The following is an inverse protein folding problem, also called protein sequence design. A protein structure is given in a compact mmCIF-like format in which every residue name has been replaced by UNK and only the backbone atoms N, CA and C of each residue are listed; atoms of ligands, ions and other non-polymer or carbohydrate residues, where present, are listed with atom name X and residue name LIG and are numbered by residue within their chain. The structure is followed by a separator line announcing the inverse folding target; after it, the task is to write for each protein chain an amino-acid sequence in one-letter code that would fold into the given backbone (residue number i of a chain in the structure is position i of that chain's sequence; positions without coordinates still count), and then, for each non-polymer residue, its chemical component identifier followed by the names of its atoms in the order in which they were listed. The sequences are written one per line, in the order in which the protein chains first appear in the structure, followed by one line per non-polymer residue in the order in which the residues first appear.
data_IF_638961163636
#
_entry.id   IF_638961163636
#
_cell.length_a   1.000
_cell.length_b   1.000
_cell.length_c   1.000
_cell.angle_alpha   90.00
_cell.angle_beta   90.00
_cell.angle_gamma   90.00
#
_symmetry.space_group_name_H-M   'P 1'
#
loop_
_entity.id
_entity.type
_entity.pdbx_description
1 polymer ?
#
# COMPACT_ATOMS: atom_id res chain seq x y z
N UNK A 1 19.87 -8.94 -3.29
CA UNK A 1 21.31 -8.00 -3.19
C UNK A 1 21.67 -7.28 -4.53
N UNK A 2 21.05 -6.06 -4.14
CA UNK A 2 21.59 -4.46 -4.84
C UNK A 2 22.16 -3.56 -5.03
N UNK A 3 21.83 -2.63 -5.92
CA UNK A 3 22.42 -1.19 -5.04
C UNK A 3 21.21 -0.09 -4.78
N UNK A 4 19.96 -0.91 -4.53
CA UNK A 4 18.76 0.04 -3.77
C UNK A 4 18.12 0.58 -4.76
N UNK A 5 17.98 -0.14 -5.95
CA UNK A 5 16.97 0.22 -7.02
C UNK A 5 15.40 -0.26 -6.87
N UNK A 6 14.76 0.79 -6.72
CA UNK A 6 12.97 0.65 -6.42
C UNK A 6 12.14 0.85 -7.63
N UNK A 7 11.83 -0.29 -8.46
CA UNK A 7 10.66 0.01 -9.64
C UNK A 7 9.37 -0.55 -9.13
N UNK A 8 8.49 -0.39 -9.65
CA UNK A 8 7.25 -0.13 -9.46
C UNK A 8 6.69 0.07 -10.90
N UNK A 9 6.07 -0.93 -11.65
CA UNK A 9 5.48 -1.12 -12.58
C UNK A 9 6.51 -0.90 -13.81
N UNK A 10 7.84 -1.51 -13.75
CA UNK A 10 8.90 -0.98 -14.42
C UNK A 10 9.26 0.41 -14.78
N UNK A 11 8.72 0.97 -13.68
CA UNK A 11 9.29 2.52 -13.53
C UNK A 11 10.03 2.75 -12.06
N UNK A 12 11.14 3.99 -12.26
CA UNK A 12 11.99 4.19 -11.31
C UNK A 12 10.79 4.51 -9.77
N UNK A 13 11.32 4.23 -8.97
CA UNK A 13 10.16 5.25 -7.64
C UNK A 13 10.05 6.36 -7.86
N UNK A 14 10.95 7.20 -8.19
CA UNK A 14 11.26 8.39 -8.28
C UNK A 14 10.29 9.21 -9.28
N UNK A 15 10.35 8.67 -10.49
CA UNK A 15 9.04 9.28 -11.28
C UNK A 15 7.78 8.87 -10.92
N UNK A 16 7.27 7.92 -9.76
CA UNK A 16 5.58 8.31 -9.19
C UNK A 16 5.32 9.45 -9.44
N UNK A 17 4.26 9.50 -9.71
CA UNK A 17 3.60 10.69 -9.64
C UNK A 17 2.51 10.15 -8.85
N UNK A 18 0.95 10.82 -7.98
CA UNK A 18 1.94 12.11 -7.19
C UNK A 18 2.80 12.03 -6.21
N UNK A 19 3.39 12.80 -5.21
CA UNK A 19 4.93 12.65 -4.59
C UNK A 19 4.23 12.00 -2.92
N UNK A 20 2.97 11.97 -3.20
CA UNK A 20 2.35 11.48 -2.12
C UNK A 20 2.00 10.04 -1.91
N UNK A 21 2.35 9.35 -2.88
CA UNK A 21 2.44 7.75 -3.83
C UNK A 21 3.76 7.71 -3.01
N UNK A 22 4.93 8.15 -4.09
CA UNK A 22 6.17 7.69 -3.17
C UNK A 22 6.57 7.80 -2.26
N UNK A 23 6.46 8.95 -1.13
CA UNK A 23 6.70 8.94 0.23
C UNK A 23 5.87 7.72 0.70
N UNK A 24 4.65 7.43 0.23
CA UNK A 24 3.74 6.35 0.98
C UNK A 24 4.60 4.83 0.91
N UNK A 25 4.96 4.27 -0.62
CA UNK A 25 6.05 3.29 -0.82
C UNK A 25 6.83 3.30 -0.06
N UNK A 26 7.86 4.49 -0.04
CA UNK A 26 9.11 4.44 0.68
C UNK A 26 8.96 3.94 2.38
N UNK A 27 7.78 4.17 3.03
CA UNK A 27 7.57 3.96 4.26
C UNK A 27 8.39 2.72 5.10
N UNK A 28 8.48 1.08 4.19
CA UNK A 28 9.20 0.37 4.69
C UNK A 28 10.57 0.50 4.94
N UNK A 29 11.08 1.12 3.88
CA UNK A 29 12.41 1.55 3.52
C UNK A 29 13.58 2.14 4.66
N UNK A 30 12.13 3.30 4.78
CA UNK A 30 12.65 4.37 5.74
C UNK A 30 12.98 3.02 7.43
N UNK A 31 11.99 2.23 7.44
CA UNK A 31 11.81 2.13 8.78
C UNK A 31 13.43 0.60 8.63
N UNK A 32 13.28 0.55 7.66
CA UNK A 32 14.46 -0.93 7.54
C UNK A 32 15.93 0.07 7.95
N UNK A 33 15.84 1.07 7.66
CA UNK A 33 17.16 1.86 7.54
C UNK A 33 18.37 1.66 6.56
N UNK A 34 19.43 1.75 6.85
CA UNK A 34 20.82 1.46 5.97
C UNK A 34 20.82 0.14 5.14
N UNK A 35 20.03 -0.58 5.53
CA UNK A 35 19.81 -2.33 4.99
C UNK A 35 19.13 -2.00 4.07
N UNK A 36 18.01 -0.76 3.48
CA UNK A 36 17.47 -0.49 2.15
C UNK A 36 18.53 -0.55 0.97
N UNK A 37 19.64 0.28 1.09
CA UNK A 37 20.69 0.44 0.54
C UNK A 37 21.05 -0.78 -0.36
N UNK A 38 21.17 -2.03 0.21
CA UNK A 38 21.95 -3.50 -0.35
C UNK A 38 20.64 -3.82 -0.89
N UNK A 39 19.51 -3.69 -1.48
CA UNK A 39 18.46 -4.38 -2.14
C UNK A 39 17.49 -3.65 -3.04
N UNK A 40 17.79 -4.40 -4.61
CA UNK A 40 16.55 -3.86 -4.99
C UNK A 40 15.60 -4.56 -5.41
N UNK A 41 14.29 -4.47 -5.55
CA UNK A 41 13.38 -4.45 -5.25
C UNK A 41 12.28 -3.99 -6.49
N UNK A 42 11.63 -4.75 -6.95
CA UNK A 42 10.43 -4.85 -8.39
C UNK A 42 9.29 -5.17 -7.72
N UNK A 43 8.50 -4.19 -7.79
CA UNK A 43 6.93 -4.56 -7.85
C UNK A 43 5.88 -4.22 -9.20
N UNK A 44 5.06 -5.37 -8.75
CA UNK A 44 4.20 -5.12 -10.09
C UNK A 44 2.31 -5.45 -9.61
N UNK A 45 1.89 -4.14 -10.10
CA UNK A 45 0.82 -4.06 -9.11
C UNK A 45 -0.42 -3.61 -10.36
N UNK A 46 -1.34 -4.20 -10.31
CA UNK A 46 -2.73 -4.17 -11.55
C UNK A 46 -3.40 -4.06 -10.20
N UNK A 47 -5.00 -3.24 -11.38
CA UNK A 47 -6.00 -3.12 -10.76
C UNK A 47 -6.54 -1.79 -10.07
N UNK A 48 -7.78 -1.52 -8.96
CA UNK A 48 -7.83 -0.75 -8.03
C UNK A 48 -7.66 0.74 -8.80
N UNK A 49 -7.46 1.71 -7.48
CA UNK A 49 -6.95 3.18 -8.26
C UNK A 49 -5.62 3.51 -7.94
N UNK A 50 -4.91 4.58 -7.96
CA UNK A 50 -3.92 5.22 -7.89
C UNK A 50 -3.09 5.50 -6.30
N UNK A 51 -3.84 5.48 -5.07
CA UNK A 51 -3.51 5.30 -3.68
C UNK A 51 -3.99 3.62 -3.80
N UNK A 52 -5.01 3.42 -3.95
CA UNK A 52 -4.73 1.61 -3.64
C UNK A 52 -3.71 0.96 -4.24
N UNK A 53 -3.11 0.69 -5.30
CA UNK A 53 -2.28 0.45 -5.82
C UNK A 53 -0.92 0.69 -4.75
N UNK A 54 -0.76 1.94 -4.54
CA UNK A 54 0.31 2.68 -3.42
C UNK A 54 0.46 1.78 -2.41
N UNK A 55 -0.69 1.90 -1.73
CA UNK A 55 -0.87 0.98 -0.56
C UNK A 55 -0.54 -0.40 -0.33
N UNK A 56 -1.05 -0.78 -1.31
CA UNK A 56 -0.88 -2.36 -2.11
C UNK A 56 0.82 -2.96 -2.08
N UNK A 57 1.44 -1.80 -3.08
CA UNK A 57 2.97 -1.93 -3.53
C UNK A 57 3.24 -1.81 -1.61
N UNK A 58 3.04 -0.70 -0.99
CA UNK A 58 3.76 -0.89 0.13
C UNK A 58 3.54 -1.93 0.87
N UNK A 59 2.72 -2.87 1.07
CA UNK A 59 2.37 -3.72 1.81
C UNK A 59 3.28 -5.11 1.47
N UNK A 60 3.57 -5.15 0.11
CA UNK A 60 3.80 -5.77 -0.51
C UNK A 60 5.50 -6.02 -0.27
N UNK A 61 6.02 -4.43 -0.69
CA UNK A 61 7.04 -4.13 0.01
C UNK A 61 7.80 -4.94 1.03
N UNK A 62 6.81 -4.45 2.38
CA UNK A 62 7.32 -5.10 3.86
C UNK A 62 6.94 -5.84 3.80
N UNK A 63 5.82 -6.90 3.25
CA UNK A 63 5.86 -8.28 3.47
C UNK A 63 7.36 -9.45 2.79
N UNK A 64 7.27 -8.75 1.79
CA UNK A 64 8.98 -9.31 0.95
C UNK A 64 10.37 -9.21 1.55
N UNK A 65 10.07 -7.99 2.18
CA UNK A 65 11.76 -7.46 3.23
C UNK A 65 11.76 -8.19 3.94
N UNK A 66 10.18 -8.45 5.19
CA UNK A 66 10.18 -9.55 6.30
C UNK A 66 10.60 -11.01 5.67
N UNK A 67 10.01 -11.36 4.70
CA UNK A 67 9.98 -12.19 4.19
C UNK A 67 11.83 -13.04 3.76
N UNK A 68 12.64 -12.22 3.33
CA UNK A 68 13.36 -12.23 2.64
C UNK A 68 14.76 -11.96 3.56
N UNK A 69 14.93 -11.09 4.34
CA UNK A 69 15.46 -10.78 5.77
C UNK A 69 15.76 -11.96 6.72
N UNK A 70 14.16 -12.51 7.20
CA UNK A 70 13.98 -13.61 8.14
C UNK A 70 13.87 -13.25 9.57
N UNK A 71 13.74 -11.97 9.75
CA UNK A 71 13.96 -11.73 11.14
C UNK A 71 12.95 -11.01 11.75
N UNK A 72 12.53 -11.87 12.78
CA UNK A 72 11.14 -11.34 13.47
C UNK A 72 10.56 -10.31 14.21
N UNK A 73 12.23 -9.88 14.63
CA UNK A 73 12.34 -8.30 15.04
C UNK A 73 11.49 -6.78 14.20
N UNK A 74 11.99 -7.44 12.98
CA UNK A 74 11.71 -6.10 11.46
C UNK A 74 10.05 -6.92 11.76
N UNK A 75 9.49 -7.49 11.77
CA UNK A 75 8.50 -7.64 11.40
C UNK A 75 7.59 -6.97 12.68
N UNK A 76 7.85 -7.74 13.91
CA UNK A 76 7.50 -6.73 15.33
C UNK A 76 7.40 -5.12 15.18
N UNK A 77 8.26 -4.76 14.78
CA UNK A 77 8.97 -3.28 14.29
C UNK A 77 7.89 -2.72 13.15
N UNK A 78 7.79 -3.53 12.25
CA UNK A 78 6.16 -2.86 11.29
C UNK A 78 5.29 -2.87 12.06
N UNK A 79 5.00 -4.04 12.58
CA UNK A 79 3.73 -4.08 13.48
C UNK A 79 3.66 -3.15 14.46
N UNK A 80 4.12 -2.56 15.37
CA UNK A 80 4.12 -1.29 15.88
C UNK A 80 4.30 0.51 15.37
N UNK A 81 4.66 0.17 14.05
CA UNK A 81 4.56 1.65 13.43
C UNK A 81 3.53 1.62 12.99
N UNK A 82 2.97 0.78 12.03
CA UNK A 82 1.31 0.57 11.42
C UNK A 82 1.03 -1.28 10.61
N UNK A 83 -0.02 -1.73 11.72
CA UNK A 83 -0.24 -2.98 10.82
C UNK A 83 -0.58 -3.19 9.86
N UNK A 84 -0.78 -2.38 9.23
CA UNK A 84 -1.52 -2.14 7.75
C UNK A 84 -0.14 -2.67 6.62
N UNK A 85 0.89 -1.90 7.18
CA UNK A 85 2.57 -2.64 6.40
C UNK A 85 2.04 -4.41 6.17
N UNK A 86 1.68 -4.92 7.32
CA UNK A 86 1.70 -6.36 7.00
C UNK A 86 0.05 -7.12 6.72
N UNK A 87 -0.99 -6.60 7.51
CA UNK A 87 -1.99 -6.85 7.01
C UNK A 87 -3.07 -6.12 6.27
N UNK A 88 -3.63 -7.33 5.30
CA UNK A 88 -4.46 -6.17 4.36
C UNK A 88 -5.63 -5.90 5.15
N UNK A 89 -6.29 -4.34 4.54
CA UNK A 89 -7.66 -4.05 5.06
C UNK A 89 -8.30 -5.09 4.14
N UNK A 90 -9.59 -5.51 4.56
CA UNK A 90 -10.75 -6.51 3.91
C UNK A 90 -11.56 -5.48 3.84
N UNK A 91 -11.91 -3.86 3.56
CA UNK A 91 -12.69 -3.42 3.22
C UNK A 91 -13.04 -3.22 1.62
N UNK A 92 -14.19 -3.58 1.45
CA UNK A 92 -15.24 -3.00 0.26
C UNK A 92 -15.88 -2.32 0.34
N UNK A 93 -16.34 -1.60 -1.45
CA UNK A 93 -17.21 -0.69 -1.79
C UNK A 93 -18.27 -1.78 -1.32
N UNK A 94 -19.22 -1.55 -0.69
CA UNK A 94 -20.85 -2.21 -1.01
C UNK A 94 -21.78 -1.41 -1.95
N UNK A 95 -22.43 -2.49 -3.01
CA UNK A 95 -23.22 -2.61 -3.80
C UNK A 95 -24.12 -1.33 -3.43
N UNK A 96 -24.54 -0.42 -4.74
CA UNK A 96 -26.07 0.15 -4.40
C UNK A 96 -26.95 -0.77 -4.36
N UNK A 97 -28.64 0.18 -3.39
CA UNK A 97 -29.20 -0.74 -3.41
C UNK A 97 -30.33 0.40 -4.09
N UNK A 98 -31.54 -0.43 -4.54
CA UNK A 98 -32.82 0.52 -4.96
C UNK A 98 -33.12 1.81 -3.77
N UNK A 99 -34.20 2.11 -4.88
CA UNK A 99 -34.44 3.88 -4.16
C UNK A 99 -33.75 4.33 -2.91
N UNK A 100 -32.59 4.44 -3.37
CA UNK A 100 -31.61 5.60 -2.88
C UNK A 100 -30.52 5.70 -4.38
N UNK A 101 -29.27 6.50 -3.83
CA UNK A 101 -28.54 7.28 -4.90
C UNK A 101 -26.94 6.53 -4.42
N UNK A 102 -26.88 5.59 -3.47
CA UNK A 102 -25.99 5.13 -2.74
C UNK A 102 -26.16 4.03 -1.99
N UNK A 103 -24.99 2.98 -1.40
CA UNK A 103 -25.50 2.14 -1.07
C UNK A 103 -26.22 2.35 0.73
N UNK A 104 -26.06 3.63 1.12
CA UNK A 104 -27.12 3.71 2.38
C UNK A 104 -28.38 4.93 2.17
N UNK A 105 -27.89 6.21 1.77
CA UNK A 105 -28.42 6.85 1.19
C UNK A 105 -29.23 7.11 0.21
N UNK A 106 -30.71 7.19 0.92
CA UNK A 106 -31.73 7.22 0.50
C UNK A 106 -32.35 8.77 -0.36
N UNK A 107 -33.43 8.25 -1.13
CA UNK A 107 -34.24 9.92 -1.34
C UNK A 107 -34.82 10.71 -0.73
N UNK A 108 -35.00 12.04 -0.75
CA UNK A 108 -35.50 13.16 0.14
C UNK A 108 -37.25 12.29 0.05
N UNK A 109 -38.30 12.30 1.09
CA UNK A 109 -39.25 12.05 1.20
C UNK A 109 -40.20 13.46 1.39
N UNK A 110 -41.36 13.71 0.86
CA UNK A 110 -42.13 14.93 1.19
C UNK A 110 -43.46 14.28 1.53
N UNK A 111 -44.18 15.01 2.59
CA UNK A 111 -45.32 14.80 3.05
C UNK A 111 -45.86 16.19 2.70
N UNK A 112 -47.53 16.01 2.82
CA UNK A 112 -47.93 16.80 2.82
C UNK A 112 -49.15 17.18 4.35
#
# INVERSE_FOLDING_TARGET
RGQGRIWVNSRPLELLDPPIVRSKIQQPLYLLGPRASSLDVQISVSGGGVMGQASAARTALARGLVEYLKDPALAEMFKRYDRSLLVNDPRRKLPKLPQGRGARKRRQKSYR
#
